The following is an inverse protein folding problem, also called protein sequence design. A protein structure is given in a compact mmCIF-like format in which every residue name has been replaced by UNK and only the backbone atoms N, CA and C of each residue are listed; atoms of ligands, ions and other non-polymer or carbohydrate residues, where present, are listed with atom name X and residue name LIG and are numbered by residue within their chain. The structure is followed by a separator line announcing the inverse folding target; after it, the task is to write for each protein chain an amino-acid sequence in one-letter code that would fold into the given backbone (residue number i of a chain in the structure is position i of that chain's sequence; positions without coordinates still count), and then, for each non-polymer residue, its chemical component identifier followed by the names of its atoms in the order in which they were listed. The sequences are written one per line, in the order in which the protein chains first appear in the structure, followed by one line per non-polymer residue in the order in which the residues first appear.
data_IF_760269611332
#
_entry.id   IF_760269611332
#
_cell.length_a   1.000
_cell.length_b   1.000
_cell.length_c   1.000
_cell.angle_alpha   90.00
_cell.angle_beta   90.00
_cell.angle_gamma   90.00
#
_symmetry.space_group_name_H-M   'P 1'
#
loop_
_entity.id
_entity.type
_entity.pdbx_description
1 polymer ?
#
# COMPACT_ATOMS: atom_id res chain seq x y z
N UNK A 1 -14.10 13.49 30.08
CA UNK A 1 -13.90 12.55 28.31
C UNK A 1 -12.18 12.41 28.64
N UNK A 2 -11.63 11.04 28.25
CA UNK A 2 -10.48 10.79 28.32
C UNK A 2 -9.60 11.91 27.23
N UNK A 3 -8.72 12.21 27.50
CA UNK A 3 -7.52 12.78 26.67
C UNK A 3 -6.88 11.83 25.35
N UNK A 4 -7.92 11.38 24.72
CA UNK A 4 -7.64 10.42 23.59
C UNK A 4 -5.94 10.57 22.59
N UNK A 5 -5.99 11.43 22.15
CA UNK A 5 -5.01 12.25 21.46
C UNK A 5 -3.32 11.91 22.35
N UNK A 6 -3.47 11.80 23.80
CA UNK A 6 -2.47 12.17 24.65
C UNK A 6 -2.17 10.51 24.84
N UNK A 7 -3.30 9.96 25.15
CA UNK A 7 -3.06 8.68 25.40
C UNK A 7 -2.55 7.72 24.38
N UNK A 8 -2.91 7.74 23.03
CA UNK A 8 -2.48 7.34 21.47
C UNK A 8 -0.93 7.84 21.43
N UNK A 9 -0.52 8.80 22.20
CA UNK A 9 0.65 9.48 21.98
C UNK A 9 2.14 8.65 23.11
N UNK A 10 0.52 8.42 24.34
CA UNK A 10 1.59 7.42 25.12
C UNK A 10 1.82 6.16 24.89
N UNK A 11 1.20 5.73 24.46
CA UNK A 11 1.01 4.60 23.55
C UNK A 11 2.24 4.21 22.55
N UNK A 12 1.97 5.06 21.70
CA UNK A 12 2.49 5.19 20.56
C UNK A 12 4.40 5.25 21.19
N UNK A 13 4.56 5.94 22.29
CA UNK A 13 5.94 6.19 22.61
C UNK A 13 6.45 5.06 23.32
N UNK A 14 5.66 4.63 24.26
CA UNK A 14 5.74 3.37 25.04
C UNK A 14 5.93 1.96 24.33
N UNK A 15 5.44 2.22 23.05
CA UNK A 15 5.46 0.57 22.25
C UNK A 15 6.69 0.42 21.94
N UNK A 16 7.62 -0.76 22.42
CA UNK A 16 8.94 -1.08 22.12
C UNK A 16 8.58 -2.44 21.60
N UNK A 17 9.75 -3.18 20.48
CA UNK A 17 10.04 -4.56 20.09
C UNK A 17 10.79 -5.47 20.80
N UNK A 18 11.51 -5.23 21.57
CA UNK A 18 12.18 -5.78 22.36
C UNK A 18 11.67 -6.84 23.16
N UNK A 19 10.59 -6.99 23.63
CA UNK A 19 9.91 -8.05 24.13
C UNK A 19 8.70 -8.81 22.72
N UNK A 20 8.60 -7.87 21.71
CA UNK A 20 7.53 -8.49 21.14
C UNK A 20 7.84 -9.79 19.93
N UNK A 21 7.22 -10.49 19.91
CA UNK A 21 6.99 -11.88 18.65
C UNK A 21 7.98 -10.93 18.17
N UNK A 22 8.97 -12.38 17.70
CA UNK A 22 9.73 -12.61 16.62
C UNK A 22 8.53 -12.08 14.78
N UNK A 23 7.64 -12.63 14.77
CA UNK A 23 6.76 -12.75 13.66
C UNK A 23 6.67 -10.79 13.58
N UNK A 24 6.72 -10.17 14.87
CA UNK A 24 6.49 -8.50 14.09
C UNK A 24 6.89 -7.88 13.60
N UNK A 25 8.43 -8.50 13.98
CA UNK A 25 10.11 -7.59 12.94
C UNK A 25 10.33 -8.33 11.63
N UNK A 26 9.42 -9.69 11.31
CA UNK A 26 9.44 -10.46 10.33
C UNK A 26 8.37 -9.77 8.95
N UNK A 27 7.00 -9.53 9.52
CA UNK A 27 6.14 -8.70 8.89
C UNK A 27 6.31 -7.12 8.76
N UNK A 28 6.95 -6.82 9.95
CA UNK A 28 7.35 -5.58 9.59
C UNK A 28 8.43 -5.17 8.37
N UNK A 29 9.65 -5.77 8.04
CA UNK A 29 10.45 -6.36 7.52
C UNK A 29 9.94 -6.03 6.24
N UNK A 30 9.03 -7.15 6.13
CA UNK A 30 8.48 -7.84 4.21
C UNK A 30 7.40 -6.45 4.20
N UNK A 31 6.68 -6.02 4.93
CA UNK A 31 6.19 -4.51 4.23
C UNK A 31 7.01 -3.58 4.32
N UNK A 32 7.94 -3.18 4.74
CA UNK A 32 8.85 -1.99 4.15
C UNK A 32 9.69 -2.46 2.98
N UNK A 33 10.07 -3.91 3.09
CA UNK A 33 10.53 -4.14 1.66
C UNK A 33 9.62 -3.78 0.66
N UNK A 34 8.56 -4.70 0.30
CA UNK A 34 7.42 -4.65 -0.25
C UNK A 34 6.85 -3.15 -1.19
N UNK A 35 6.87 -2.19 0.13
CA UNK A 35 7.03 -0.82 -0.04
C UNK A 35 7.78 -0.11 -0.81
N UNK A 36 9.06 -0.40 -0.23
CA UNK A 36 10.28 0.03 -1.35
C UNK A 36 10.57 -0.61 -2.75
N UNK A 37 10.26 -2.16 -2.95
CA UNK A 37 9.96 -2.83 -4.17
C UNK A 37 8.87 -1.88 -5.20
N UNK A 38 8.07 -1.67 -4.66
CA UNK A 38 6.71 -1.38 -5.65
C UNK A 38 6.96 0.71 -5.22
N UNK A 39 8.08 0.88 -4.97
CA UNK A 39 7.96 2.33 -4.96
C UNK A 39 9.29 2.55 -6.03
N UNK A 40 10.02 1.55 -6.50
CA UNK A 40 11.21 1.82 -7.45
C UNK A 40 10.29 0.88 -8.27
N UNK A 41 9.12 -0.07 -8.73
CA UNK A 41 8.66 0.21 -9.62
C UNK A 41 7.81 1.35 -10.58
N UNK A 42 7.59 1.68 -9.59
CA UNK A 42 6.32 2.79 -9.65
C UNK A 42 7.09 4.25 -10.31
N UNK A 43 8.06 4.33 -9.86
CA UNK A 43 9.76 5.48 -9.49
C UNK A 43 9.61 6.51 -10.92
N UNK A 44 9.26 5.75 -12.24
CA UNK A 44 9.58 6.05 -14.09
C UNK A 44 7.71 6.03 -14.33
N UNK A 45 6.20 6.00 -13.18
CA UNK A 45 5.08 6.25 -13.87
C UNK A 45 4.89 7.39 -14.11
N UNK A 46 4.06 7.91 -15.69
CA UNK A 46 3.86 9.50 -15.53
C UNK A 46 2.78 10.20 -14.49
N UNK A 47 2.78 9.43 -13.88
CA UNK A 47 1.76 10.63 -12.57
C UNK A 47 3.09 10.74 -12.28
N UNK A 48 4.31 10.24 -11.82
CA UNK A 48 5.18 10.54 -10.96
C UNK A 48 6.65 11.76 -11.47
N UNK A 49 6.14 11.58 -13.11
CA UNK A 49 6.59 12.54 -13.54
C UNK A 49 6.13 14.00 -13.78
N UNK A 50 4.52 13.93 -14.30
CA UNK A 50 4.08 15.20 -13.75
C UNK A 50 4.21 15.87 -12.50
N UNK A 51 4.06 14.89 -11.60
CA UNK A 51 4.15 15.18 -10.39
C UNK A 51 5.50 16.51 -9.99
N UNK A 52 6.83 15.80 -10.18
CA UNK A 52 7.89 16.21 -10.81
C UNK A 52 7.96 17.09 -11.34
N UNK A 53 7.65 18.08 -12.78
CA UNK A 53 7.35 18.69 -13.09
C UNK A 53 6.22 19.84 -13.00
N UNK A 54 5.46 19.63 -12.04
CA UNK A 54 4.01 20.36 -10.81
C UNK A 54 4.88 21.06 -9.89
N UNK A 55 5.80 20.29 -9.14
CA UNK A 55 6.30 20.76 -7.94
C UNK A 55 7.96 21.45 -7.93
N UNK A 56 8.73 21.10 -8.92
CA UNK A 56 10.21 21.68 -9.30
C UNK A 56 10.99 21.61 -8.01
N UNK A 57 11.06 20.34 -7.76
CA UNK A 57 11.79 20.19 -6.47
C UNK A 57 12.69 20.69 -6.38
N UNK A 58 13.32 21.28 -5.33
CA UNK A 58 14.77 22.06 -5.61
C UNK A 58 15.71 21.43 -5.27
N UNK A 59 16.79 21.21 -5.90
CA UNK A 59 17.96 20.63 -5.51
C UNK A 59 18.27 20.72 -4.56
N UNK A 60 18.94 19.73 -3.38
CA UNK A 60 19.06 19.78 -2.36
C UNK A 60 20.74 18.65 -2.21
N UNK A 61 22.19 18.49 -2.17
CA UNK A 61 23.02 17.70 -2.46
C UNK A 61 23.14 16.86 -0.82
N UNK A 62 22.89 18.11 -0.11
CA UNK A 62 21.80 16.99 1.33
C UNK A 62 20.97 16.38 1.62
N UNK A 63 19.85 16.63 0.94
CA UNK A 63 18.58 16.06 0.79
C UNK A 63 18.65 14.91 0.92
N UNK A 64 17.20 14.32 0.44
CA UNK A 64 16.45 12.92 0.38
C UNK A 64 16.68 12.12 -0.83
N UNK A 65 16.71 11.36 -0.78
CA UNK A 65 17.01 10.50 -1.84
C UNK A 65 15.33 10.20 -3.02
N UNK A 66 14.92 10.98 -4.09
CA UNK A 66 14.11 9.88 -5.11
C UNK A 66 14.47 8.56 -5.28
N UNK A 67 13.65 7.47 -4.80
CA UNK A 67 14.10 6.27 -5.07
C UNK A 67 14.19 5.97 -6.78
N UNK A 68 14.93 5.58 -7.22
CA UNK A 68 14.57 5.34 -8.67
C UNK A 68 15.14 6.33 -9.23
N UNK A 69 15.35 7.28 -9.12
CA UNK A 69 15.67 8.66 -9.90
C UNK A 69 16.89 9.17 -9.95
N UNK A 70 18.12 8.69 -8.71
CA UNK A 70 19.62 9.38 -8.24
C UNK A 70 19.29 10.66 -8.05
N UNK A 71 18.21 11.61 -7.66
CA UNK A 71 18.49 12.80 -7.17
C UNK A 71 17.45 13.24 -6.23
N UNK A 72 18.09 14.05 -5.70
CA UNK A 72 18.13 14.10 -3.89
C UNK A 72 17.83 15.63 -3.86
N UNK A 73 16.49 15.89 -3.24
CA UNK A 73 15.35 17.10 -2.88
C UNK A 73 15.18 17.01 -1.34
N UNK A 74 14.07 18.34 -0.94
CA UNK A 74 13.59 18.56 0.34
C UNK A 74 13.42 17.49 0.97
N UNK A 75 13.26 17.37 1.75
CA UNK A 75 12.76 16.13 2.85
C UNK A 75 11.18 15.82 2.41
N UNK A 76 10.35 16.99 2.42
CA UNK A 76 8.82 16.89 2.59
C UNK A 76 8.66 16.47 0.63
N UNK A 77 9.36 17.19 -0.05
CA UNK A 77 9.10 16.78 -1.13
C UNK A 77 9.48 15.08 -1.52
N UNK A 78 10.73 14.66 -1.22
CA UNK A 78 11.02 13.61 -1.24
C UNK A 78 9.88 12.57 -0.38
N UNK A 79 9.21 12.76 0.32
CA UNK A 79 8.24 12.31 0.97
C UNK A 79 6.89 12.22 0.34
N UNK A 80 6.89 13.35 -0.22
CA UNK A 80 5.58 13.49 -1.44
C UNK A 80 5.76 12.47 -2.18
N UNK A 81 7.15 12.85 -3.41
CA UNK A 81 7.33 12.04 -4.47
C UNK A 81 7.51 10.50 -4.43
N UNK A 82 8.54 10.12 -3.71
CA UNK A 82 8.13 8.66 -3.29
C UNK A 82 6.87 8.12 -2.36
N UNK A 83 6.38 8.90 -2.12
CA UNK A 83 5.01 8.34 -1.77
C UNK A 83 4.07 7.86 -3.15
N UNK A 84 4.12 9.07 -3.87
CA UNK A 84 3.15 9.00 -5.37
C UNK A 84 3.77 7.81 -5.81
N UNK A 85 5.07 7.12 -5.95
CA UNK A 85 5.96 6.25 -6.75
C UNK A 85 5.00 4.98 -5.90
N UNK A 86 5.17 5.16 -4.81
CA UNK A 86 4.86 3.67 -4.12
C UNK A 86 3.63 2.94 -4.19
N UNK A 87 2.51 4.37 -4.59
CA UNK A 87 0.93 3.63 -4.74
C UNK A 87 0.82 4.12 -5.90
N UNK A 88 1.77 4.04 -7.38
CA UNK A 88 1.39 4.37 -8.71
C UNK A 88 0.87 3.41 -9.20
N UNK A 89 0.95 2.63 -8.52
CA UNK A 89 0.99 0.82 -9.64
C UNK A 89 -0.10 0.28 -8.44
N UNK A 90 -0.64 0.67 -7.70
CA UNK A 90 -1.77 -0.19 -6.76
C UNK A 90 -1.70 -1.86 -6.58
N UNK A 91 0.12 -1.74 -6.27
CA UNK A 91 0.24 -3.02 -5.90
C UNK A 91 1.50 -3.13 -4.55
N UNK A 92 1.17 -2.14 -3.80
CA UNK A 92 1.54 -2.09 -2.27
C UNK A 92 0.65 -2.84 -1.59
N UNK A 93 1.40 -3.04 -0.52
CA UNK A 93 0.21 -3.85 0.38
C UNK A 93 -1.54 -3.30 0.90
N UNK A 94 -1.90 -3.86 1.38
CA UNK A 94 -3.21 -4.06 2.03
C UNK A 94 -3.08 -4.32 3.43
N UNK A 95 -4.23 -3.66 4.08
CA UNK A 95 -4.73 -4.00 5.36
C UNK A 95 -6.55 -4.14 5.61
N UNK A 96 -7.29 -5.58 6.21
CA UNK A 96 -8.83 -5.34 5.85
C UNK A 96 -9.10 -4.71 7.08
N UNK A 97 -8.34 -4.39 7.73
CA UNK A 97 -8.67 -3.62 9.51
C UNK A 97 -9.22 -1.54 8.77
N UNK A 98 -7.74 -1.92 7.86
CA UNK A 98 -7.78 -0.24 7.34
C UNK A 98 -8.50 0.22 6.40
N UNK A 99 -9.09 -1.06 5.67
CA UNK A 99 -9.66 -0.91 4.11
C UNK A 99 -9.04 0.34 3.31
N UNK A 100 -7.66 -0.23 2.99
CA UNK A 100 -6.79 0.80 2.49
C UNK A 100 -5.11 -0.18 2.38
N UNK A 101 -4.31 1.34 2.69
CA UNK A 101 -2.86 0.46 2.27
C UNK A 101 -2.16 1.20 3.21
N UNK A 102 -1.63 0.36 4.34
CA UNK A 102 -1.15 0.89 5.37
C UNK A 102 0.30 1.08 5.64
N UNK A 103 1.25 0.71 4.65
CA UNK A 103 2.57 1.15 4.21
C UNK A 103 2.76 2.10 3.56
N UNK A 104 2.41 2.62 2.49
CA UNK A 104 2.77 3.64 1.56
C UNK A 104 2.25 5.53 2.34
N UNK A 105 1.44 5.23 3.13
CA UNK A 105 1.48 6.66 3.73
C UNK A 105 2.56 6.82 4.80
N UNK A 106 3.14 5.83 5.22
CA UNK A 106 4.46 6.25 6.00
C UNK A 106 5.84 5.51 5.54
N UNK A 107 5.83 4.85 4.77
CA UNK A 107 7.63 4.14 4.47
C UNK A 107 8.26 5.35 3.82
N UNK A 108 7.78 6.23 2.77
CA UNK A 108 8.42 6.94 2.35
C UNK A 108 8.79 8.19 2.82
N UNK A 109 8.05 8.70 3.76
CA UNK A 109 8.31 9.74 4.70
C UNK A 109 9.35 9.19 5.76
N UNK A 110 9.34 7.59 6.23
CA UNK A 110 10.43 7.03 6.78
C UNK A 110 12.00 7.12 6.55
N UNK A 111 12.13 7.17 5.18
CA UNK A 111 13.43 6.67 4.38
C UNK A 111 13.30 7.94 4.18
N UNK A 112 12.75 8.85 3.48
CA UNK A 112 13.50 10.41 3.63
C UNK A 112 13.65 10.98 5.20
N UNK A 113 13.53 10.97 6.41
CA UNK A 113 13.57 11.35 7.63
C UNK A 113 14.78 10.74 7.83
N UNK A 114 14.60 9.27 7.37
CA UNK A 114 16.14 8.15 8.67
C UNK A 114 17.12 8.67 7.69
N UNK A 115 17.07 9.08 6.23
CA UNK A 115 18.49 9.01 5.87
C UNK A 115 18.98 10.14 6.32
N UNK A 116 18.18 11.48 6.71
CA UNK A 116 18.63 12.87 7.23
C UNK A 116 19.43 12.71 8.44
N UNK A 117 18.37 11.43 9.36
CA UNK A 117 19.02 11.64 10.39
C UNK A 117 20.05 10.42 10.57
N UNK A 118 20.30 9.47 9.82
CA UNK A 118 21.30 8.94 9.94
C UNK A 118 20.81 7.24 10.95
N UNK A 119 19.35 7.29 11.08
CA UNK A 119 18.87 6.06 11.91
C UNK A 119 19.90 4.80 11.25
N UNK A 120 19.78 4.15 12.46
CA UNK A 120 19.68 2.43 12.48
C UNK A 120 18.53 1.92 12.06
N UNK A 121 18.54 0.50 11.25
CA UNK A 121 17.28 -0.20 10.66
C UNK A 121 16.38 -0.38 11.90
N UNK A 122 16.77 -0.99 13.15
CA UNK A 122 15.93 -1.09 14.45
C UNK A 122 14.83 -0.14 14.74
N UNK A 123 15.04 1.52 14.40
CA UNK A 123 14.57 2.50 14.54
C UNK A 123 13.71 2.61 13.45
N UNK A 124 13.66 2.57 12.70
CA UNK A 124 13.03 2.77 11.59
C UNK A 124 12.12 1.75 11.31
N UNK A 125 12.13 0.32 11.70
CA UNK A 125 11.58 -0.67 12.16
C UNK A 125 10.21 -0.18 13.36
N UNK A 126 11.13 -0.16 14.48
CA UNK A 126 10.00 0.55 15.41
C UNK A 126 9.27 1.70 15.51
N UNK A 127 9.58 2.75 14.19
CA UNK A 127 8.83 3.90 14.00
C UNK A 127 7.26 3.20 13.02
N UNK A 128 7.80 2.61 12.35
CA UNK A 128 6.81 1.93 11.05
C UNK A 128 6.20 0.63 12.21
N UNK A 129 6.33 0.34 12.84
CA UNK A 129 5.40 -0.68 13.89
C UNK A 129 4.37 0.54 14.60
N UNK A 130 4.89 1.34 15.83
CA UNK A 130 4.10 2.43 15.66
C UNK A 130 3.16 3.05 14.82
N UNK A 131 3.62 3.48 13.73
CA UNK A 131 2.82 3.89 13.01
C UNK A 131 1.56 3.28 12.59
N UNK A 132 1.61 2.12 11.83
CA UNK A 132 1.21 0.52 11.73
C UNK A 132 0.16 0.86 12.57
N UNK A 133 0.31 0.36 13.94
CA UNK A 133 -0.78 0.18 14.71
C UNK A 133 -1.38 1.40 15.46
N UNK A 134 -1.14 2.91 15.39
CA UNK A 134 -1.56 4.04 15.31
C UNK A 134 -3.12 3.62 14.00
N UNK A 135 -2.76 3.54 12.99
CA UNK A 135 -3.51 4.24 11.35
C UNK A 135 -4.86 2.98 11.68
N UNK A 136 -4.26 1.60 12.20
CA UNK A 136 -5.50 0.44 11.45
C UNK A 136 -5.91 0.26 13.24
N UNK A 137 -5.59 1.31 14.39
CA UNK A 137 -6.22 0.87 15.18
C UNK A 137 -7.57 2.34 15.09
N UNK A 138 -7.62 3.21 14.53
CA UNK A 138 -7.92 4.06 14.20
C UNK A 138 -8.80 3.97 13.17
N UNK A 139 -8.67 2.95 12.48
CA UNK A 139 -9.51 2.51 11.31
C UNK A 139 -10.65 1.36 12.15
N UNK A 140 -10.24 0.70 13.33
CA UNK A 140 -10.88 -0.05 13.81
C UNK A 140 -12.31 0.17 14.29
N UNK A 141 -11.75 1.94 14.73
CA UNK A 141 -13.20 2.35 15.87
C UNK A 141 -14.18 3.24 14.61
N UNK A 142 -12.96 3.47 13.65
CA UNK A 142 -13.86 4.06 12.30
C UNK A 142 -14.76 3.68 11.08
N UNK A 143 -14.50 2.69 11.08
CA UNK A 143 -14.59 1.77 9.56
C UNK A 143 -16.30 1.05 10.01
N UNK A 144 -16.73 0.85 9.35
CA UNK A 144 -17.28 0.76 7.93
C UNK A 144 -17.51 2.18 7.85
N UNK A 145 -17.86 3.04 8.75
CA UNK A 145 -18.59 4.55 8.41
C UNK A 145 -17.53 5.01 7.82
N UNK A 146 -16.63 5.48 7.92
CA UNK A 146 -15.31 6.57 7.28
C UNK A 146 -15.58 6.43 6.16
N UNK A 147 -15.05 4.96 5.56
CA UNK A 147 -15.59 4.80 4.31
C UNK A 147 -16.31 4.63 3.40
N UNK A 148 -17.30 4.31 4.18
CA UNK A 148 -19.04 4.54 3.42
C UNK A 148 -19.33 6.40 3.37
N UNK A 149 -18.68 7.04 3.77
CA UNK A 149 -19.23 8.40 3.76
C UNK A 149 -17.77 8.99 2.97
N UNK A 150 -17.17 8.22 2.06
CA UNK A 150 -16.11 8.28 0.89
C UNK A 150 -15.06 9.12 1.17
N UNK A 151 -14.80 8.87 2.07
CA UNK A 151 -13.13 8.88 2.48
C UNK A 151 -12.26 7.63 2.21
N UNK A 152 -10.70 7.90 2.06
CA UNK A 152 -10.46 7.10 1.39
C UNK A 152 -8.61 7.05 2.37
N UNK A 153 -9.59 5.79 3.61
CA UNK A 153 -8.02 5.76 4.64
C UNK A 153 -6.98 5.58 4.60
N UNK A 154 -6.17 4.94 3.81
CA UNK A 154 -5.03 5.29 3.24
C UNK A 154 -4.35 6.46 3.29
N UNK A 155 -4.93 8.00 3.03
CA UNK A 155 -4.60 9.36 3.19
C UNK A 155 -5.29 9.63 4.90
N UNK A 156 -6.74 9.54 4.87
CA UNK A 156 -7.45 10.02 5.59
C UNK A 156 -7.02 9.87 7.19
N UNK A 157 -6.70 8.36 7.39
CA UNK A 157 -6.22 7.98 8.25
C UNK A 157 -4.73 7.57 8.80
N UNK A 158 -3.95 7.07 7.47
CA UNK A 158 -2.80 6.93 7.16
C UNK A 158 -1.51 7.85 7.63
N UNK A 159 -2.18 9.15 7.45
CA UNK A 159 -1.89 10.74 7.93
C UNK A 159 -1.43 10.70 9.36
N UNK A 160 -2.20 10.05 10.13
CA UNK A 160 -1.48 9.45 11.41
C UNK A 160 -0.89 8.65 11.73
N UNK A 161 -0.67 7.54 11.18
CA UNK A 161 0.06 6.59 11.18
C UNK A 161 1.83 6.96 10.83
N UNK A 162 1.68 8.18 9.94
CA UNK A 162 2.98 8.65 8.93
C UNK A 162 3.21 9.47 10.16
N UNK A 163 2.55 10.63 10.91
CA UNK A 163 2.93 12.13 11.66
C UNK A 163 3.23 10.87 13.47
N UNK A 164 2.75 9.63 13.51
CA UNK A 164 3.52 8.90 14.68
C UNK A 164 4.75 8.02 14.55
N UNK A 165 4.59 7.81 13.24
CA UNK A 165 6.15 7.37 12.74
C UNK A 165 7.15 7.92 12.68
N UNK A 166 7.26 9.08 11.74
CA UNK A 166 8.12 10.10 12.09
C UNK A 166 8.39 10.85 13.43
N UNK A 167 7.25 11.02 14.34
CA UNK A 167 7.71 11.69 15.38
C UNK A 167 8.65 10.62 16.40
N UNK A 168 8.42 9.75 16.23
CA UNK A 168 8.87 8.20 17.32
C UNK A 168 10.53 8.27 16.07
N UNK A 169 10.78 8.32 15.40
CA UNK A 169 11.88 8.80 14.38
C UNK A 169 12.66 10.43 15.30
N UNK A 170 11.93 10.91 15.18
CA UNK A 170 12.59 12.47 16.01
C UNK A 170 12.54 12.31 17.68
N UNK A 171 11.79 10.76 18.23
CA UNK A 171 11.87 10.74 19.35
C UNK A 171 11.19 12.13 20.48
N UNK A 172 10.13 12.50 19.66
CA UNK A 172 8.83 13.47 20.30
C UNK A 172 8.64 12.59 21.83
N UNK A 173 8.34 13.47 22.95
CA UNK A 173 7.62 13.44 23.84
C UNK A 173 6.53 13.29 24.01
N UNK A 174 5.79 12.47 24.54
CA UNK A 174 3.98 12.27 24.75
C UNK A 174 3.18 13.75 23.95
N UNK A 175 3.85 15.03 24.94
CA UNK A 175 3.13 15.87 24.53
C UNK A 175 3.50 16.41 23.26
N UNK A 176 4.55 16.68 22.12
CA UNK A 176 5.22 17.20 20.96
C UNK A 176 4.03 16.15 20.27
N UNK A 177 4.13 15.08 20.72
CA UNK A 177 3.83 13.29 19.52
C UNK A 177 2.08 14.23 19.47
N UNK A 178 1.53 14.30 20.69
CA UNK A 178 -0.04 14.47 20.85
C UNK A 178 -0.22 15.90 20.08
N UNK A 179 0.61 16.79 19.80
CA UNK A 179 0.67 18.21 18.98
C UNK A 179 0.80 17.37 17.24
N UNK A 180 2.06 16.38 17.23
CA UNK A 180 2.04 15.99 15.52
C UNK A 180 0.56 15.36 15.22
N UNK A 181 -0.14 14.47 16.01
CA UNK A 181 -1.18 13.70 15.92
C UNK A 181 -2.51 14.91 15.61
N UNK A 182 -2.33 15.85 16.37
CA UNK A 182 -3.27 16.85 16.48
C UNK A 182 -3.15 18.11 15.28
N UNK A 183 -2.01 18.13 14.48
CA UNK A 183 -1.71 18.68 13.78
C UNK A 183 -2.09 17.89 12.12
N UNK A 184 -1.74 16.76 12.40
CA UNK A 184 -2.02 16.16 11.25
C UNK A 184 -3.61 15.31 10.89
N UNK A 185 -4.52 16.11 11.95
CA UNK A 185 -6.12 15.70 12.05
C UNK A 185 -6.45 16.97 11.01
N UNK A 186 -5.63 18.18 10.85
CA UNK A 186 -5.85 19.55 10.43
C UNK A 186 -5.87 19.36 9.13
N UNK A 187 -4.64 18.34 8.42
CA UNK A 187 -4.53 18.07 7.17
C UNK A 187 -4.46 16.65 6.78
N UNK A 188 -5.54 16.14 7.27
CA UNK A 188 -6.20 14.83 6.53
C UNK A 188 -6.92 15.13 5.59
N UNK A 189 -7.16 14.31 4.22
CA UNK A 189 -7.73 14.29 2.99
C UNK A 189 -7.76 13.32 1.92
N UNK A 190 -8.51 13.25 1.26
CA UNK A 190 -8.31 12.10 0.23
C UNK A 190 -9.96 11.73 0.01
N UNK A 191 -10.25 11.78 -1.37
CA UNK A 191 -11.90 11.18 -1.21
C UNK A 191 -12.19 9.82 -2.57
N UNK A 192 -12.52 8.81 -1.97
CA UNK A 192 -12.80 7.95 -2.57
C UNK A 192 -13.07 7.61 -4.05
N UNK A 193 -13.70 9.10 -4.27
CA UNK A 193 -13.87 8.96 -5.70
C UNK A 193 -13.13 9.10 -7.07
N UNK A 194 -11.32 9.44 -6.57
CA UNK A 194 -10.73 9.67 -7.33
C UNK A 194 -9.98 8.82 -7.78
N UNK A 195 -10.29 7.23 -6.80
CA UNK A 195 -9.61 5.85 -7.13
C UNK A 195 -10.57 5.86 -9.00
N UNK A 196 -9.26 5.00 -9.39
CA UNK A 196 -9.08 5.11 -10.18
C UNK A 196 -8.44 6.17 -11.73
N UNK A 197 -8.01 7.52 -10.71
CA UNK A 197 -7.17 8.06 -11.57
C UNK A 197 -5.73 8.54 -10.98
N UNK A 198 -5.39 9.21 -11.51
CA UNK A 198 -3.94 9.52 -11.05
C UNK A 198 -3.68 10.51 -9.54
N UNK A 199 -4.58 11.17 -9.08
CA UNK A 199 -4.95 11.17 -7.98
C UNK A 199 -4.83 10.70 -6.56
N UNK A 200 -5.33 9.18 -6.87
CA UNK A 200 -5.08 7.89 -6.21
C UNK A 200 -3.71 7.88 -5.44
N UNK A 201 -2.85 7.48 -6.33
CA UNK A 201 -1.20 7.87 -5.47
C UNK A 201 -1.29 9.03 -5.11
N UNK A 202 -1.76 10.58 -4.98
CA UNK A 202 -1.34 11.38 -4.67
C UNK A 202 -1.98 11.49 -3.39
N UNK A 203 -3.24 10.91 -3.21
CA UNK A 203 -3.46 11.05 -1.50
C UNK A 203 -2.35 10.16 -0.62
N UNK A 204 -1.56 9.31 -1.18
CA UNK A 204 -0.87 9.03 -0.48
C UNK A 204 0.79 9.76 0.06
N UNK A 205 1.29 9.95 -1.22
CA UNK A 205 1.86 11.05 -1.16
C UNK A 205 2.06 12.70 -0.78
N UNK A 206 0.43 13.25 -0.29
CA UNK A 206 0.08 13.78 0.56
C UNK A 206 0.20 13.21 2.46
N UNK A 207 -0.22 12.14 2.01
CA UNK A 207 0.01 11.69 3.80
C UNK A 207 1.15 11.41 4.32
N UNK A 208 2.20 10.86 3.10
CA UNK A 208 3.86 11.39 3.54
C UNK A 208 4.16 12.44 4.02
N UNK A 209 3.69 13.40 2.90
CA UNK A 209 4.49 14.50 3.26
C UNK A 209 4.31 15.79 4.40
N UNK A 210 2.20 15.60 4.67
CA UNK A 210 1.92 16.44 5.04
C UNK A 210 2.16 15.99 7.13
N UNK A 211 2.32 14.34 7.26
CA UNK A 211 2.54 13.82 8.27
C UNK A 211 3.44 13.93 8.97
N UNK A 212 4.80 13.99 8.21
CA UNK A 212 6.26 14.07 8.47
C UNK A 212 6.11 15.43 8.68
N UNK A 213 5.62 16.53 8.22
CA UNK A 213 5.53 18.20 8.55
C UNK A 213 4.70 18.46 9.80
N UNK A 214 3.70 17.86 9.83
CA UNK A 214 3.50 17.78 11.10
C UNK A 214 4.23 17.67 12.26
N UNK A 215 4.50 16.15 12.34
CA UNK A 215 6.23 16.13 13.22
C UNK A 215 7.26 16.77 13.16
N UNK A 216 7.63 16.80 12.27
CA UNK A 216 8.65 18.87 12.30
C UNK A 216 7.99 19.43 13.13
N UNK A 217 6.71 20.06 12.89
CA UNK A 217 6.12 21.38 13.49
C UNK A 217 5.75 20.91 14.79
N UNK A 218 5.76 19.96 15.35
CA UNK A 218 5.63 19.78 16.64
C UNK A 218 6.90 19.72 17.53
N UNK A 219 7.85 19.32 16.41
CA UNK A 219 9.07 19.07 17.16
C UNK A 219 10.20 20.36 17.48
N UNK A 220 9.58 21.59 16.35
CA UNK A 220 10.43 23.01 16.80
C UNK A 220 9.04 23.64 17.40
N UNK A 221 8.19 23.16 18.08
CA UNK A 221 7.16 24.13 19.19
C UNK A 221 5.93 24.58 18.63
N UNK A 222 5.93 23.81 17.14
CA UNK A 222 4.52 24.54 16.36
C UNK A 222 3.25 24.34 17.48
N UNK A 223 2.31 24.85 18.03
CA UNK A 223 1.17 24.77 18.53
C UNK A 223 -0.18 23.91 17.92
N UNK A 224 -0.81 23.05 18.43
CA UNK A 224 -2.17 22.73 17.75
C UNK A 224 -2.94 22.51 19.21
N UNK A 225 -4.65 22.66 19.35
CA UNK A 225 -5.54 21.65 20.22
C UNK A 225 -5.09 20.12 20.28
N UNK A 226 -4.28 20.08 20.81
CA UNK A 226 -4.09 18.66 21.22
C UNK A 226 -5.44 17.63 21.74
N UNK A 227 -6.69 18.15 21.53
CA UNK A 227 -7.75 17.23 21.67
C UNK A 227 -8.66 17.25 20.23
N UNK A 228 -7.45 17.89 19.23
CA UNK A 228 -8.14 17.67 17.76
C UNK A 228 -8.97 16.59 17.34
N UNK A 229 -8.26 15.61 17.44
CA UNK A 229 -9.45 14.11 17.41
C UNK A 229 -11.07 14.20 18.08
N UNK A 230 -10.58 14.51 18.98
CA UNK A 230 -11.70 13.81 20.08
C UNK A 230 -12.86 15.31 20.07
N UNK A 231 -12.25 16.14 20.08
CA UNK A 231 -13.21 17.82 19.57
C UNK A 231 -14.71 17.24 19.59
N UNK A 232 -15.53 18.62 19.93
CA UNK A 232 -16.90 18.26 18.95
C UNK A 232 -16.94 18.87 17.81
N UNK A 233 -15.60 19.65 17.50
CA UNK A 233 -15.49 19.99 15.93
C UNK A 233 -14.47 19.42 15.42
N UNK A 234 -13.90 18.51 16.04
CA UNK A 234 -12.24 17.74 15.67
C UNK A 234 -12.74 16.62 14.55
N UNK A 235 -11.78 15.71 14.47
CA UNK A 235 -11.66 14.63 13.33
C UNK A 235 -12.47 13.44 13.53
N UNK A 236 -12.76 13.08 14.86
CA UNK A 236 -13.67 12.17 14.99
C UNK A 236 -15.22 12.48 14.33
N UNK A 237 -15.70 13.42 14.36
CA UNK A 237 -16.96 14.35 14.34
C UNK A 237 -17.30 14.79 12.80
N UNK A 238 -16.09 15.67 12.73
CA UNK A 238 -16.20 16.33 11.39
C UNK A 238 -16.14 15.00 9.65
N UNK A 239 -15.17 13.97 10.26
CA UNK A 239 -15.43 13.38 9.10
C UNK A 239 -16.19 12.00 9.28
N UNK A 240 -16.83 11.30 10.34
CA UNK A 240 -17.69 10.22 10.80
C UNK A 240 -18.91 10.49 11.05
N UNK A 241 -19.09 11.91 11.58
CA UNK A 241 -21.06 12.50 11.67
C UNK A 241 -20.78 12.75 13.63
N UNK A 242 -22.31 12.45 13.74
CA UNK A 242 -22.40 12.60 15.12
C UNK A 242 -22.46 11.00 15.74
N UNK A 243 -21.95 11.06 16.54
CA UNK A 243 -21.56 9.30 17.60
C UNK A 243 -20.04 9.36 17.48
N UNK A 244 -19.92 9.34 18.83
CA UNK A 244 -18.42 8.70 19.01
C UNK A 244 -18.47 7.43 19.25
N UNK A 245 -17.32 6.50 18.34
CA UNK A 245 -17.87 5.15 18.69
C UNK A 245 -16.58 4.80 19.78
N UNK A 246 -16.96 3.56 20.30
CA UNK A 246 -16.36 2.93 21.43
C UNK A 246 -14.71 2.84 21.12
N UNK A 247 -14.21 4.48 21.76
CA UNK A 247 -12.61 4.24 21.72
C UNK A 247 -11.68 3.64 22.56
N UNK A 248 -12.30 2.43 23.06
CA UNK A 248 -11.23 1.33 24.13
C UNK A 248 -10.49 0.51 22.85
N UNK A 249 -10.68 -0.19 21.61
CA UNK A 249 -10.42 -0.85 20.73
C UNK A 249 -8.83 0.13 20.63
N UNK A 250 -8.99 1.51 20.40
CA UNK A 250 -8.12 2.77 20.25
C UNK A 250 -6.86 1.97 21.01
N UNK A 251 -6.99 2.12 22.17
CA UNK A 251 -6.39 2.31 23.29
C UNK A 251 -5.96 1.46 24.45
N UNK A 252 -6.52 0.09 24.33
CA UNK A 252 -6.10 -1.04 24.67
C UNK A 252 -5.36 -1.89 23.62
N UNK A 253 -4.47 -2.64 25.04
CA UNK A 253 -3.76 -3.91 24.09
C UNK A 253 -2.59 -3.42 23.31
N UNK A 254 -2.00 -2.18 23.27
CA UNK A 254 -0.82 -2.13 22.56
C UNK A 254 0.30 -2.76 23.26
N UNK A 255 0.76 -3.33 22.26
CA UNK A 255 2.25 -4.02 22.90
C UNK A 255 1.74 -5.82 23.40
N UNK A 256 0.73 -6.09 23.10
CA UNK A 256 -0.19 -7.38 23.47
C UNK A 256 -0.71 -7.60 22.43
N UNK A 257 -1.29 -7.24 21.67
CA UNK A 257 -2.00 -7.55 20.58
C UNK A 257 -1.32 -6.67 19.31
N UNK A 258 -0.82 -7.13 18.29
CA UNK A 258 -0.34 -6.58 17.02
C UNK A 258 -1.52 -6.60 16.13
N UNK A 259 -1.84 -5.08 15.23
CA UNK A 259 -2.55 -5.38 14.22
C UNK A 259 -1.73 -5.59 13.02
N UNK A 260 -0.67 -5.52 13.05
CA UNK A 260 0.84 -6.05 11.75
C UNK A 260 0.37 -7.60 11.65
N UNK A 261 -0.06 -8.36 12.77
CA UNK A 261 0.05 -10.01 13.21
C UNK A 261 -1.66 -10.40 12.81
N UNK A 262 -2.58 -10.22 13.11
CA UNK A 262 -3.70 -10.26 13.11
C UNK A 262 -4.66 -9.06 12.93
N UNK A 263 -5.86 -8.70 11.92
CA UNK A 263 -5.98 -9.66 10.56
C UNK A 263 -4.88 -9.28 9.85
N UNK A 264 -3.79 -8.49 10.37
CA UNK A 264 -2.33 -8.25 9.65
C UNK A 264 -2.33 -7.78 8.67
N UNK A 265 -1.09 -7.55 8.20
CA UNK A 265 -0.76 -6.58 6.91
C UNK A 265 -0.52 -7.83 5.65
N UNK A 266 -1.35 -7.13 4.51
CA UNK A 266 -1.89 -8.42 3.19
C UNK A 266 -0.45 -7.72 2.02
N UNK A 267 -0.13 -8.64 1.98
CA UNK A 267 0.82 -8.76 0.53
C UNK A 267 0.64 -8.77 -0.78
N UNK A 268 -0.10 -8.25 -1.66
CA UNK A 268 -0.51 -8.33 -3.03
C UNK A 268 0.44 -8.92 -3.70
N UNK A 269 -0.32 -10.05 -4.29
CA UNK A 269 0.64 -11.63 -5.50
C UNK A 269 0.84 -11.05 -6.44
N UNK A 270 -0.52 -9.92 -7.05
CA UNK A 270 -0.68 -9.46 -8.11
C UNK A 270 -0.91 -8.28 -8.75
N UNK A 271 -0.50 -7.19 -9.78
CA UNK A 271 -0.30 -5.82 -9.50
C UNK A 271 -1.75 -5.24 -10.16
N UNK A 272 -2.70 -5.56 -9.62
CA UNK A 272 -4.18 -5.20 -9.50
C UNK A 272 -5.05 -5.33 -8.40
N UNK A 273 -6.00 -4.66 -8.54
CA UNK A 273 -7.02 -4.40 -7.62
C UNK A 273 -7.20 -6.27 -6.61
N UNK A 274 -6.81 -5.68 -5.23
CA UNK A 274 -7.34 -6.88 -4.29
C UNK A 274 -8.13 -7.64 -4.21
N UNK A 275 -9.35 -7.21 -4.38
CA UNK A 275 -10.86 -7.81 -4.62
C UNK A 275 -10.52 -8.81 -5.73
N UNK A 276 -10.00 -8.81 -6.72
CA UNK A 276 -9.66 -9.62 -7.55
C UNK A 276 -9.12 -11.39 -7.56
N UNK A 277 -8.23 -10.98 -6.30
CA UNK A 277 -7.18 -12.18 -6.09
C UNK A 277 -7.52 -13.36 -5.71
N UNK A 278 -9.16 -13.52 -5.00
CA UNK A 278 -9.31 -14.85 -4.95
C UNK A 278 -9.85 -15.43 -6.13
N UNK A 279 -10.17 -14.47 -7.53
CA UNK A 279 -10.36 -15.18 -8.79
C UNK A 279 -9.38 -15.93 -9.29
N UNK A 280 -8.55 -15.30 -8.83
CA UNK A 280 -6.78 -15.33 -9.95
C UNK A 280 -6.36 -16.77 -9.23
N UNK A 281 -6.46 -16.81 -7.77
CA UNK A 281 -6.15 -18.47 -7.16
C UNK A 281 -6.86 -19.23 -7.35
N UNK A 282 -8.04 -19.23 -7.54
CA UNK A 282 -8.75 -20.01 -7.85
C UNK A 282 -8.50 -20.76 -9.42
N UNK A 283 -8.32 -19.22 -10.44
CA UNK A 283 -7.83 -20.07 -11.92
C UNK A 283 -6.76 -20.16 -11.90
N UNK A 284 -5.73 -20.14 -11.28
CA UNK A 284 -4.34 -20.39 -10.99
C UNK A 284 -4.94 -22.46 -11.01
N UNK A 285 -5.46 -22.56 -9.86
CA UNK A 285 -5.46 -24.29 -9.31
C UNK A 285 -6.21 -25.01 -10.57
N UNK A 286 -6.88 -24.32 -11.15
CA UNK A 286 -7.87 -24.81 -12.34
C UNK A 286 -7.32 -25.05 -13.73
N UNK A 287 -5.99 -24.20 -14.15
CA UNK A 287 -5.31 -24.37 -14.80
C UNK A 287 -4.42 -25.45 -15.24
N UNK A 288 -4.05 -25.92 -14.20
CA UNK A 288 -3.30 -26.99 -14.29
C UNK A 288 -4.19 -28.57 -14.53
N UNK A 289 -5.46 -28.59 -14.32
CA UNK A 289 -6.34 -29.21 -15.18
C UNK A 289 -7.10 -29.06 -16.67
N UNK A 290 -6.20 -27.92 -17.08
CA UNK A 290 -6.74 -27.65 -18.40
C UNK A 290 -5.62 -28.04 -19.50
N UNK A 291 -5.61 -29.73 -19.56
CA UNK A 291 -4.32 -29.95 -20.47
C UNK A 291 -4.64 -29.61 -21.94
N UNK A 292 -5.44 -29.30 -23.19
CA UNK A 292 -5.97 -28.46 -23.99
C UNK A 292 -6.16 -26.94 -24.24
N UNK A 293 -5.60 -26.44 -22.75
CA UNK A 293 -5.91 -24.99 -22.77
C UNK A 293 -7.09 -24.16 -22.70
N UNK A 294 -7.04 -22.85 -22.89
CA UNK A 294 -8.55 -22.44 -22.47
C UNK A 294 -9.36 -22.55 -23.59
N UNK A 295 -8.80 -23.20 -24.51
CA UNK A 295 -9.95 -23.53 -25.89
C UNK A 295 -10.51 -24.46 -25.55
N UNK A 296 -10.73 -25.23 -24.70
CA UNK A 296 -11.91 -26.37 -24.41
C UNK A 296 -12.61 -25.45 -23.55
N UNK A 297 -12.44 -24.28 -22.92
CA UNK A 297 -13.69 -23.68 -21.90
C UNK A 297 -14.70 -23.41 -22.58
N UNK A 298 -15.85 -23.56 -22.65
CA UNK A 298 -16.90 -23.10 -23.21
C UNK A 298 -17.78 -21.90 -22.32
N UNK A 299 -17.91 -22.18 -21.00
CA UNK A 299 -17.94 -21.14 -19.84
C UNK A 299 -17.19 -21.00 -19.18
N UNK A 300 -17.12 -19.65 -18.04
CA UNK A 300 -16.39 -19.93 -16.76
C UNK A 300 -17.02 -18.59 -16.31
N UNK A 301 -17.96 -19.24 -15.17
CA UNK A 301 -18.65 -18.17 -14.20
C UNK A 301 -17.93 -17.99 -13.05
N UNK A 302 -17.40 -16.74 -12.84
CA UNK A 302 -16.53 -16.08 -11.47
C UNK A 302 -17.24 -15.69 -10.54
N UNK A 303 -17.33 -16.33 -9.37
CA UNK A 303 -18.00 -15.87 -8.09
C UNK A 303 -17.34 -15.13 -7.25
N UNK A 304 -17.71 -14.04 -6.77
CA UNK A 304 -17.04 -12.84 -5.93
C UNK A 304 -18.50 -12.14 -4.82
N UNK A 305 -17.86 -11.96 -3.76
CA UNK A 305 -18.89 -10.98 -2.74
C UNK A 305 -19.16 -9.90 -3.08
N UNK A 306 -21.07 -9.70 -3.22
CA UNK A 306 -21.17 -8.55 -3.63
C UNK A 306 -20.81 -7.17 -3.46
N UNK A 307 -20.43 -6.81 -2.18
CA UNK A 307 -19.56 -5.85 -1.80
C UNK A 307 -18.54 -5.46 -2.68
N UNK A 308 -17.69 -6.39 -3.00
CA UNK A 308 -16.78 -5.97 -4.50
C UNK A 308 -16.66 -5.62 -5.68
N UNK A 309 -17.81 -6.49 -6.12
CA UNK A 309 -17.97 -6.10 -7.40
C UNK A 309 -18.07 -4.57 -8.28
N UNK A 310 -18.78 -3.85 -7.47
CA UNK A 310 -18.88 -2.02 -8.21
C UNK A 310 -17.74 -1.46 -8.86
N UNK A 311 -16.43 -2.18 -8.75
CA UNK A 311 -15.31 -1.29 -9.34
C UNK A 311 -14.62 -2.54 -10.45
N UNK A 312 -14.81 -3.77 -9.56
CA UNK A 312 -14.10 -4.86 -10.88
C UNK A 312 -14.32 -5.77 -11.83
N UNK A 313 -15.97 -5.53 -12.34
CA UNK A 313 -16.85 -5.87 -13.35
C UNK A 313 -16.18 -4.89 -14.25
N UNK A 314 -15.99 -5.22 -14.90
CA UNK A 314 -14.96 -4.88 -15.91
C UNK A 314 -14.97 -5.57 -17.61
N UNK A 315 -15.44 -5.48 -18.14
CA UNK A 315 -15.44 -6.61 -19.07
C UNK A 315 -14.85 -6.41 -20.46
N UNK A 316 -14.82 -5.54 -20.66
CA UNK A 316 -14.34 -5.24 -22.00
C UNK A 316 -13.22 -3.91 -21.40
N UNK A 317 -11.60 -3.98 -20.70
CA UNK A 317 -11.04 -3.10 -20.34
C UNK A 317 -9.94 -2.41 -21.49
N UNK A 318 -10.21 -1.16 -21.55
CA UNK A 318 -9.44 0.04 -22.43
C UNK A 318 -7.76 0.96 -21.91
N UNK A 319 -8.02 -0.19 -21.19
CA UNK A 319 -6.36 0.79 -20.54
C UNK A 319 -5.64 0.08 -19.87
N UNK A 320 -4.38 0.62 -19.11
CA UNK A 320 -3.91 -0.51 -18.39
C UNK A 320 -4.79 -0.32 -17.27
N UNK A 321 -4.98 0.78 -16.63
CA UNK A 321 -5.47 1.10 -15.38
C UNK A 321 -7.15 0.11 -15.40
N UNK A 322 -7.54 0.04 -16.54
CA UNK A 322 -9.37 -0.72 -16.17
C UNK A 322 -8.80 -2.03 -16.46
N UNK A 323 -7.79 -2.99 -16.89
CA UNK A 323 -7.46 -4.33 -17.30
C UNK A 323 -6.98 -4.56 -15.59
N UNK A 324 -5.97 -3.86 -14.85
CA UNK A 324 -5.72 -3.97 -13.09
C UNK A 324 -7.18 -3.92 -12.18
N UNK A 325 -8.12 -3.61 -12.86
CA UNK A 325 -9.75 -3.80 -12.55
C UNK A 325 -10.71 -4.65 -13.06
N UNK A 326 -10.34 -5.27 -14.00
CA UNK A 326 -10.89 -6.33 -14.67
C UNK A 326 -11.33 -7.75 -14.44
N UNK A 327 -12.40 -8.08 -13.49
CA UNK A 327 -12.34 -9.32 -13.05
C UNK A 327 -11.68 -10.68 -14.37
N UNK A 328 -12.49 -10.51 -15.43
CA UNK A 328 -12.83 -11.50 -16.37
C UNK A 328 -11.19 -11.13 -17.08
N UNK A 329 -10.82 -10.18 -17.32
CA UNK A 329 -9.32 -9.99 -18.15
C UNK A 329 -8.03 -10.72 -16.85
N UNK A 330 -8.25 -10.68 -15.56
CA UNK A 330 -7.31 -10.99 -14.58
C UNK A 330 -6.92 -12.73 -14.72
N UNK A 331 -8.52 -13.03 -14.74
CA UNK A 331 -8.83 -14.59 -14.24
C UNK A 331 -8.22 -15.51 -16.04
N UNK A 332 -9.05 -14.64 -17.13
CA UNK A 332 -8.35 -15.17 -18.13
C UNK A 332 -6.58 -14.99 -18.10
N UNK A 333 -6.22 -14.24 -17.62
CA UNK A 333 -4.60 -14.22 -17.81
C UNK A 333 -3.94 -15.32 -16.96
N UNK A 334 -4.82 -15.42 -15.67
CA UNK A 334 -4.46 -16.56 -14.58
C UNK A 334 -4.68 -17.94 -15.26
N UNK A 335 -5.98 -18.35 -15.87
CA UNK A 335 -6.35 -19.60 -16.61
C UNK A 335 -5.46 -20.21 -17.58
N UNK A 336 -4.65 -18.66 -18.87
CA UNK A 336 -3.74 -19.36 -19.80
C UNK A 336 -2.26 -19.36 -19.66
N UNK A 337 -1.41 -18.66 -18.38
CA UNK A 337 -0.36 -18.53 -17.77
C UNK A 337 0.06 -18.80 -16.82
N UNK A 338 -1.38 -19.21 -15.68
CA UNK A 338 -1.05 -19.24 -14.14
C UNK A 338 -0.71 -18.20 -13.59
N UNK A 339 -0.65 -16.76 -13.90
CA UNK A 339 0.09 -16.16 -12.80
C UNK A 339 -0.26 -14.57 -13.68
N UNK A 340 -0.30 -13.61 -12.86
CA UNK A 340 -0.66 -11.99 -13.39
C UNK A 340 0.29 -11.36 -12.80
N UNK A 341 1.07 -10.69 -13.82
CA UNK A 341 2.48 -9.76 -14.07
C UNK A 341 2.06 -8.31 -14.39
N UNK A 342 3.29 -7.63 -14.44
CA UNK A 342 3.52 -5.92 -14.90
C UNK A 342 3.16 -6.63 -16.41
N UNK A 343 4.10 -7.69 -17.37
CA UNK A 343 3.51 -7.32 -18.99
C UNK A 343 2.16 -7.58 -19.22
N UNK A 344 1.16 -8.07 -18.19
CA UNK A 344 -0.14 -8.23 -18.72
C UNK A 344 -0.32 -6.73 -18.58
N UNK A 345 -0.19 -5.40 -18.46
CA UNK A 345 -0.98 -4.80 -18.31
C UNK A 345 -0.57 -3.59 -19.45
N UNK A 346 0.91 -3.96 -20.08
CA UNK A 346 1.50 -2.99 -21.03
C UNK A 346 0.45 -3.00 -21.79
N UNK A 347 0.67 -1.72 -22.74
CA UNK A 347 0.01 -1.57 -24.07
C UNK A 347 0.01 -2.36 -24.54
N UNK A 348 -1.33 -2.91 -25.37
CA UNK A 348 -1.37 -4.29 -26.07
C UNK A 348 -1.30 -5.29 -25.51
N UNK A 349 -1.00 -5.65 -24.41
CA UNK A 349 -1.29 -6.73 -23.44
C UNK A 349 -3.07 -7.04 -23.64
N UNK A 350 -3.37 -6.24 -22.94
CA UNK A 350 -5.06 -6.85 -22.91
C UNK A 350 -5.79 -6.65 -24.06
N UNK A 351 -5.71 -5.92 -25.00
CA UNK A 351 -5.89 -6.44 -26.67
C UNK A 351 -5.51 -7.79 -27.44
N UNK A 352 -4.13 -8.95 -26.86
CA UNK A 352 -4.55 -10.11 -27.51
C UNK A 352 -5.99 -10.73 -27.89
N UNK A 353 -5.97 -10.77 -28.84
CA UNK A 353 -7.04 -12.06 -29.50
C UNK A 353 -7.52 -13.21 -28.42
N UNK A 354 -6.55 -13.75 -28.08
CA UNK A 354 -6.55 -15.33 -27.38
C UNK A 354 -7.19 -14.76 -25.80
N UNK A 355 -6.60 -13.63 -25.23
CA UNK A 355 -7.27 -13.30 -24.26
C UNK A 355 -8.90 -13.13 -23.95
N UNK A 356 -9.02 -11.70 -25.05
CA UNK A 356 -10.27 -11.45 -25.50
C UNK A 356 -11.71 -12.58 -25.90
N UNK A 357 -11.21 -13.90 -26.63
CA UNK A 357 -11.65 -14.62 -26.73
C UNK A 357 -12.03 -15.82 -25.79
N UNK A 358 -11.32 -15.52 -24.34
CA UNK A 358 -11.45 -16.05 -22.92
C UNK A 358 -12.37 -15.31 -22.38
N UNK A 359 -11.81 -14.08 -22.38
CA UNK A 359 -12.87 -13.07 -21.57
C UNK A 359 -14.37 -12.89 -22.01
N UNK A 360 -14.53 -13.17 -23.24
CA UNK A 360 -16.05 -13.17 -23.85
C UNK A 360 -16.58 -14.52 -23.54
N UNK A 361 -16.18 -15.63 -22.74
CA UNK A 361 -16.96 -16.71 -22.68
C UNK A 361 -16.71 -16.71 -20.42
N UNK A 362 -16.30 -15.55 -20.29
CA UNK A 362 -16.63 -15.45 -18.50
C UNK A 362 -17.75 -14.11 -18.54
N UNK A 363 -18.05 -14.41 -16.90
CA UNK A 363 -19.73 -14.18 -16.21
C UNK A 363 -19.17 -13.39 -14.79
N UNK A 364 -19.52 -12.40 -14.27
CA UNK A 364 -19.05 -12.17 -13.18
C UNK A 364 -20.16 -12.05 -12.07
N UNK A 365 -20.75 -12.90 -11.02
CA UNK A 365 -21.54 -13.56 -10.40
C UNK A 365 -21.44 -12.98 -8.73
N UNK A 366 -22.28 -12.50 -8.46
CA UNK A 366 -22.64 -12.74 -7.02
C UNK A 366 -22.95 -13.36 -5.47
N UNK A 367 -21.95 -13.62 -4.68
CA UNK A 367 -22.51 -14.04 -3.92
C UNK A 367 -22.52 -13.35 -2.45
N UNK A 368 -23.45 -14.16 -1.56
CA UNK A 368 -23.59 -13.23 -0.30
C UNK A 368 -22.94 -14.11 0.92
N UNK A 369 -22.12 -14.93 0.66
CA UNK A 369 -21.56 -15.76 1.66
C UNK A 369 -20.33 -14.89 3.21
N UNK A 370 -20.77 -15.59 4.35
CA UNK A 370 -19.95 -14.28 5.22
C UNK A 370 -18.38 -14.23 5.16
N UNK A 371 -17.87 -14.87 4.42
CA UNK A 371 -16.59 -14.73 4.16
C UNK A 371 -16.46 -13.86 2.41
N UNK A 372 -16.44 -12.64 2.70
CA UNK A 372 -16.41 -11.61 1.81
C UNK A 372 -14.87 -12.03 1.02
N UNK A 373 -14.06 -12.45 1.47
CA UNK A 373 -12.52 -12.49 0.69
C UNK A 373 -12.50 -14.03 -0.16
N UNK A 374 -14.11 -14.65 0.05
CA UNK A 374 -14.13 -15.91 -0.97
C UNK A 374 -14.09 -15.37 -2.57
N UNK A 375 -13.92 -16.19 -3.14
CA UNK A 375 -14.18 -16.31 -4.58
C UNK A 375 -13.93 -17.58 -5.55
N UNK A 376 -14.83 -18.02 -6.01
CA UNK A 376 -14.71 -19.06 -7.04
C UNK A 376 -15.10 -19.12 -8.28
N UNK A 377 -14.16 -19.97 -8.82
CA UNK A 377 -14.17 -19.87 -10.38
C UNK A 377 -14.66 -21.33 -11.11
N UNK A 378 -15.64 -21.37 -11.56
CA UNK A 378 -15.84 -22.28 -12.57
C UNK A 378 -15.92 -22.57 -13.61
N UNK A 379 -15.69 -23.44 -14.24
CA UNK A 379 -15.73 -24.02 -15.80
C UNK A 379 -16.01 -24.82 -16.52
N UNK A 380 -16.63 -24.31 -17.25
CA UNK A 380 -17.28 -25.12 -18.48
C UNK A 380 -17.12 -25.72 -19.67
N UNK A 381 -16.37 -27.42 -19.69
CA UNK A 381 -16.12 -27.46 -20.89
C UNK A 381 -16.77 -27.58 -22.14
N UNK A 382 -16.00 -28.00 -23.24
CA UNK A 382 -17.00 -27.56 -24.40
C UNK A 382 -17.91 -29.61 -24.75
N UNK A 383 -16.90 -30.28 -24.21
CA UNK A 383 -17.75 -31.54 -23.83
C UNK A 383 -18.83 -31.69 -22.53
N UNK A 384 -18.70 -31.00 -22.52
CA UNK A 384 -19.94 -30.55 -21.01
C UNK A 384 -19.24 -31.02 -19.73
N UNK A 385 -18.49 -31.38 -19.42
CA UNK A 385 -17.52 -31.52 -18.01
C UNK A 385 -17.36 -30.12 -16.79
N UNK A 386 -17.56 -30.18 -16.04
CA UNK A 386 -17.22 -28.79 -14.96
C UNK A 386 -16.25 -28.97 -13.97
N UNK A 387 -15.55 -28.04 -14.24
CA UNK A 387 -14.01 -28.07 -13.19
C UNK A 387 -14.67 -26.55 -12.79
N UNK A 388 -14.23 -26.72 -10.88
CA UNK A 388 -14.18 -25.62 -10.13
C UNK A 388 -13.17 -25.23 -8.93
N UNK A 389 -12.65 -24.55 -8.53
CA UNK A 389 -12.29 -23.82 -7.50
C UNK A 389 -12.29 -22.71 -6.65
N UNK A 390 -11.86 -22.99 -5.46
CA UNK A 390 -12.27 -21.42 -4.53
C UNK A 390 -11.23 -21.53 -4.05
N UNK A 391 -10.86 -20.05 -4.06
CA UNK A 391 -10.07 -19.53 -3.02
C UNK A 391 -10.03 -18.24 -1.64
N UNK A 392 -9.86 -18.19 -0.35
CA UNK A 392 -10.35 -17.17 0.05
C UNK A 392 -8.61 -16.04 0.51
N UNK A 393 -9.03 -14.94 -0.35
CA UNK A 393 -7.84 -14.13 -0.21
C UNK A 393 -8.43 -13.01 0.80
N UNK A 394 -7.73 -12.44 1.66
CA UNK A 394 -7.76 -11.11 2.46
C UNK A 394 -6.82 -10.16 1.75
N UNK A 395 -7.55 -9.84 0.65
CA UNK A 395 -6.86 -8.94 0.03
C UNK A 395 -5.03 -9.43 -0.59
N UNK A 396 -4.38 -10.36 0.01
CA UNK A 396 -3.21 -10.43 -0.07
C UNK A 396 -2.65 -11.24 0.52
N UNK A 397 -1.92 -11.93 0.79
CA UNK A 397 -0.81 -12.57 1.33
C UNK A 397 -0.40 -12.11 2.80
N UNK A 398 -0.32 -12.43 3.98
CA UNK A 398 -0.35 -12.11 4.90
C UNK A 398 -0.04 -13.08 6.13
N UNK A 399 0.29 -12.68 7.28
CA UNK A 399 0.49 -13.82 8.65
C UNK A 399 -0.45 -14.68 8.90
N UNK A 400 -1.57 -15.14 8.58
CA UNK A 400 -2.41 -16.46 8.08
C UNK A 400 -1.88 -17.27 7.39
N UNK A 401 -1.63 -16.70 5.51
CA UNK A 401 -1.86 -17.00 4.80
C UNK A 401 -0.62 -16.60 3.63
N UNK A 402 0.98 -16.73 4.18
CA UNK A 402 2.20 -15.89 4.00
C UNK A 402 2.35 -16.49 2.21
N UNK A 403 3.47 -15.41 1.76
CA UNK A 403 4.44 -16.10 0.47
C UNK A 403 5.18 -16.92 1.02
N UNK A 404 5.55 -17.64 0.02
CA UNK A 404 7.02 -18.34 0.23
C UNK A 404 8.26 -17.42 -0.11
N UNK A 405 9.17 -17.56 0.73
CA UNK A 405 10.44 -16.83 0.23
C UNK A 405 11.09 -16.85 -1.35
N UNK A 406 10.49 -17.54 -2.14
CA UNK A 406 10.62 -17.37 -3.48
C UNK A 406 9.30 -16.42 -4.06
N UNK A 407 8.31 -16.70 -3.57
CA UNK A 407 7.14 -15.81 -4.29
C UNK A 407 7.56 -14.49 -3.73
N UNK A 408 7.71 -13.94 -2.25
CA UNK A 408 8.15 -13.05 -2.02
C UNK A 408 9.79 -12.22 -2.58
N UNK A 409 10.36 -12.91 -3.12
CA UNK A 409 12.05 -12.51 -3.79
C UNK A 409 11.05 -12.03 -5.10
N UNK A 410 10.44 -13.04 -5.52
CA UNK A 410 9.79 -13.20 -7.21
C UNK A 410 9.35 -11.85 -7.40
N UNK A 411 8.86 -11.37 -6.39
CA UNK A 411 7.79 -10.07 -6.47
C UNK A 411 8.55 -8.59 -6.04
N UNK A 412 9.71 -9.32 -5.27
CA UNK A 412 11.03 -7.83 -5.19
C UNK A 412 11.57 -7.92 -6.72
N UNK A 413 11.97 -8.32 -7.21
CA UNK A 413 12.48 -8.78 -8.03
C UNK A 413 11.68 -8.36 -9.43
N UNK A 414 10.70 -8.83 -9.77
CA UNK A 414 9.79 -8.17 -10.91
C UNK A 414 9.53 -6.17 -10.39
N UNK A 415 9.76 -6.31 -8.98
CA UNK A 415 9.47 -4.83 -8.81
C UNK A 415 10.46 -4.05 -8.81
N UNK A 416 11.90 -4.33 -7.76
CA UNK A 416 13.08 -3.11 -8.13
C UNK A 416 14.19 -3.47 -9.62
N UNK A 417 13.84 -4.77 -10.04
CA UNK A 417 14.35 -4.98 -11.20
C UNK A 417 14.26 -4.00 -12.09
N UNK A 418 13.18 -3.14 -12.65
CA UNK A 418 12.69 -2.30 -13.32
C UNK A 418 13.62 -1.20 -13.42
N UNK A 419 14.69 -0.96 -12.46
CA UNK A 419 15.57 0.24 -11.69
C UNK A 419 16.64 -0.52 -11.66
N UNK A 420 16.71 -1.52 -11.39
CA UNK A 420 18.26 -2.17 -10.69
C UNK A 420 18.45 -3.40 -11.48
N UNK A 421 20.04 -3.34 -11.33
CA UNK A 421 20.52 -4.10 -11.73
C UNK A 421 20.28 -5.74 -11.07
N UNK A 422 20.33 -7.12 -11.66
CA UNK A 422 19.95 -7.61 -10.67
C UNK A 422 20.68 -8.34 -9.23
N UNK A 423 22.17 -8.26 -9.58
CA UNK A 423 23.04 -8.33 -8.48
C UNK A 423 22.61 -7.41 -7.06
N UNK A 424 22.08 -5.76 -7.93
CA UNK A 424 21.85 -4.78 -7.31
C UNK A 424 20.03 -5.48 -6.03
N UNK A 425 19.29 -5.31 -7.17
CA UNK A 425 18.04 -6.34 -6.49
C UNK A 425 18.13 -6.95 -5.52
N UNK A 426 18.97 -7.97 -5.70
CA UNK A 426 19.13 -9.27 -4.48
C UNK A 426 19.69 -8.70 -3.49
N UNK A 427 21.35 -7.87 -3.46
CA UNK A 427 21.58 -6.67 -2.12
C UNK A 427 20.66 -6.18 -1.14
N UNK A 428 19.78 -5.67 -2.00
CA UNK A 428 18.81 -4.99 -1.54
C UNK A 428 18.08 -5.54 -1.05
N UNK A 429 17.30 -6.90 -1.49
CA UNK A 429 16.49 -7.40 -0.53
C UNK A 429 17.13 -8.05 0.63
N UNK A 430 18.20 -8.66 0.80
CA UNK A 430 19.12 -9.15 1.77
C UNK A 430 19.06 -7.73 2.66
N UNK A 431 19.42 -7.05 2.48
CA UNK A 431 19.82 -5.20 3.40
C UNK A 431 18.42 -5.77 4.64
N UNK A 432 16.97 -5.24 3.33
CA UNK A 432 16.20 -5.14 4.17
C UNK A 432 15.09 -6.25 4.52
N UNK A 433 15.81 -7.36 4.47
CA UNK A 433 15.32 -8.79 4.80
C UNK A 433 16.12 -8.97 6.26
N UNK A 434 16.95 -8.30 6.23
CA UNK A 434 18.09 -7.82 7.70
C UNK A 434 18.18 -6.22 8.42
N UNK A 435 17.04 -5.82 7.94
CA UNK A 435 16.90 -4.08 8.79
C UNK A 435 17.52 -4.02 9.92
N UNK A 436 17.02 -4.87 11.17
CA UNK A 436 17.43 -4.64 12.20
C UNK A 436 18.65 -5.40 12.50
N UNK A 437 19.63 -5.89 11.37
CA UNK A 437 20.91 -6.15 12.14
C UNK A 437 21.47 -5.14 12.39
N UNK A 438 21.86 -3.69 12.48
CA UNK A 438 22.50 -2.95 12.62
C UNK A 438 22.94 -2.11 11.89
N UNK A 439 22.39 -2.11 10.88
CA UNK A 439 22.57 -1.40 9.23
C UNK A 439 22.32 0.03 9.24
N UNK A 440 23.13 0.83 8.55
CA UNK A 440 22.58 2.28 8.77
C UNK A 440 21.83 2.34 7.47
N UNK A 441 21.09 3.73 7.56
CA UNK A 441 19.86 3.64 6.72
C UNK A 441 20.09 4.45 5.22
N UNK A 442 21.33 5.45 5.64
CA UNK A 442 22.32 5.78 4.57
C UNK A 442 22.99 5.40 3.72
N UNK A 443 23.74 4.42 4.41
CA UNK A 443 24.23 2.90 3.60
C UNK A 443 23.53 2.19 2.61
N UNK A 444 22.22 1.69 3.26
CA UNK A 444 21.20 1.48 2.29
C UNK A 444 21.22 2.11 0.78
N UNK A 445 20.77 3.17 1.21
CA UNK A 445 20.09 4.19 0.03
C UNK A 445 21.16 4.66 -0.88
N UNK A 446 22.54 4.71 -0.27
CA UNK A 446 23.64 5.21 -0.99
C UNK A 446 23.54 3.68 -1.99
N UNK A 447 23.30 2.94 -1.90
CA UNK A 447 23.13 1.32 -2.61
C UNK A 447 22.37 1.74 -4.04
N UNK A 448 21.55 2.00 -3.69
CA UNK A 448 19.96 2.42 -4.32
C UNK A 448 20.41 3.73 -5.48
N UNK A 449 21.31 4.93 -5.03
CA UNK A 449 21.55 5.88 -5.89
C UNK A 449 22.46 5.62 -6.83
N UNK A 450 23.53 4.42 -6.42
CA UNK A 450 24.73 4.15 -7.20
C UNK A 450 23.82 3.40 -8.29
N UNK A 451 22.87 2.68 -8.17
CA UNK A 451 22.20 1.79 -8.82
C UNK A 451 21.15 2.01 -9.66
N UNK A 452 20.51 3.78 -9.88
CA UNK A 452 19.93 4.36 -10.34
C UNK A 452 20.30 4.61 -11.52
N UNK A 453 19.63 4.57 -13.05
CA UNK A 453 20.43 4.70 -13.83
C UNK A 453 19.83 6.66 -14.10
N UNK A 454 20.83 7.37 -14.40
CA UNK A 454 20.47 8.88 -14.21
C UNK A 454 19.73 9.39 -15.23
N UNK A 455 18.39 9.83 -14.70
CA UNK A 455 17.60 10.31 -15.76
C UNK A 455 17.89 11.00 -17.05
N UNK A 456 17.64 10.59 -18.31
CA UNK A 456 17.14 11.35 -19.48
C UNK A 456 15.58 12.30 -19.28
N UNK A 457 16.20 13.67 -19.72
CA UNK A 457 14.99 14.51 -19.71
C UNK A 457 14.44 14.41 -20.51
N UNK A 458 12.93 13.34 -20.01
CA UNK A 458 11.80 13.84 -21.76
C UNK A 458 11.65 15.03 -22.14
N UNK A 459 11.76 15.51 -23.23
CA UNK A 459 11.01 16.86 -23.99
C UNK A 459 9.79 17.77 -23.06
N UNK A 460 10.26 18.64 -23.03
CA UNK A 460 9.00 19.48 -21.69
C UNK A 460 7.45 19.12 -22.90
N UNK A 461 6.68 18.82 -21.74
CA UNK A 461 5.37 18.99 -23.00
C UNK A 461 4.82 20.27 -23.11
N UNK A 462 5.03 20.17 -24.65
CA UNK A 462 4.37 21.81 -25.06
C UNK A 462 2.85 21.70 -24.71
N UNK A 463 2.42 22.85 -23.90
CA UNK A 463 1.40 22.85 -23.72
C UNK A 463 0.72 23.87 -24.84
N UNK A 464 -0.52 23.00 -25.42
CA UNK A 464 -0.81 23.73 -26.84
C UNK A 464 -1.42 25.22 -26.35
N UNK A 465 -1.38 26.32 -27.23
CA UNK A 465 -1.63 27.66 -27.01
C UNK A 465 -3.53 27.92 -26.85
#
# INVERSE_FOLDING_TARGET
MADITLALARHANALSLVNAPSAVRHWARLAIADTIGVMLAGSHEGVVDLLCDTVEPSHAASGSLLLGRATRVGVLDAALINGVSAHALDFDDCSLTLDGHPSVPMVPALLALAERLDCHGDQLLAAYVAGFETETRLAQVLNPLHVERGWHPTATLGIFGTAVACGRLLQLDDEAMAVAIAIAASSASGLRANSGTMTKPLHAGQANRNGLLAALLARNGFTANVRALEHGMGFFHAFNGAGVPDMRPLLEGWGERWELLDPGVAIKQFPCCAFVHSAIAAATELRDDLAGGTDEIARIDIHLHRRRLKNIDRPDPKSELDAKFSTHYVTACALEQGSVRFEDFEPGAYDRARLRAVMGRSELLAHDEDDVSAGRVTITLRDGGQRSASASVAMGRGPLNPMSEAEFSGKFQDCAGRVLEPDATERLLDALLSLDGGSRLRSLLTTIERAAPPRERAPALRIPA
#
